data_IF_793839227815
#
_entry.id   IF_793839227815
#
_cell.length_a   1.000
_cell.length_b   1.000
_cell.length_c   1.000
_cell.angle_alpha   90.00
_cell.angle_beta   90.00
_cell.angle_gamma   90.00
#
_symmetry.space_group_name_H-M   'P 1'
#
loop_
_entity.id
_entity.type
_entity.pdbx_description
1 polymer ?
#
# COMPACT_ATOMS: atom_id res chain seq x y z
N UNK A 1 -83.58 30.71 29.50
CA UNK A 1 -84.71 30.01 28.48
C UNK A 1 -83.15 29.67 27.01
N UNK A 2 -82.78 28.22 26.44
CA UNK A 2 -82.33 28.15 25.67
C UNK A 2 -83.00 28.40 24.48
N UNK A 3 -82.14 29.12 23.57
CA UNK A 3 -82.61 29.66 22.61
C UNK A 3 -82.36 28.64 21.76
N UNK A 4 -83.01 27.66 20.89
CA UNK A 4 -83.43 26.15 19.87
C UNK A 4 -82.51 26.69 19.07
N UNK A 5 -81.48 26.00 18.58
CA UNK A 5 -80.65 25.81 17.68
C UNK A 5 -81.50 25.46 16.15
N UNK A 6 -81.16 26.25 15.26
CA UNK A 6 -81.60 26.48 14.13
C UNK A 6 -80.87 25.90 12.86
N UNK A 7 -81.73 25.03 11.97
CA UNK A 7 -81.45 24.48 10.81
C UNK A 7 -80.17 25.76 10.25
N UNK A 8 -80.01 26.95 10.41
CA UNK A 8 -79.15 27.37 9.82
C UNK A 8 -78.04 27.91 10.59
N UNK A 9 -77.83 28.04 12.02
CA UNK A 9 -76.87 27.68 12.99
C UNK A 9 -75.88 26.29 12.67
N UNK A 10 -76.78 25.69 12.24
CA UNK A 10 -75.97 24.37 11.77
C UNK A 10 -75.05 24.25 10.54
N UNK A 11 -76.08 25.21 9.36
CA UNK A 11 -75.61 25.15 8.16
C UNK A 11 -74.18 26.33 8.13
N UNK A 12 -73.84 27.28 9.46
CA UNK A 12 -73.07 28.33 9.08
C UNK A 12 -71.97 27.48 9.92
N UNK A 13 -71.95 26.48 11.29
CA UNK A 13 -71.32 25.78 11.74
C UNK A 13 -70.22 24.88 10.11
N UNK A 14 -70.83 24.23 10.00
CA UNK A 14 -70.58 23.15 8.20
C UNK A 14 -69.61 24.48 7.51
N UNK A 15 -70.41 25.71 7.34
CA UNK A 15 -69.44 26.25 6.35
C UNK A 15 -68.01 26.81 7.02
N UNK A 16 -68.04 27.29 8.32
CA UNK A 16 -67.00 27.53 9.19
C UNK A 16 -65.97 26.81 9.31
N UNK A 17 -66.47 25.16 9.39
CA UNK A 17 -65.60 23.73 9.74
C UNK A 17 -64.96 23.77 8.09
N UNK A 18 -65.66 23.66 6.67
CA UNK A 18 -65.29 23.26 5.37
C UNK A 18 -63.83 24.65 5.32
N UNK A 19 -64.60 25.81 5.58
CA UNK A 19 -63.38 26.61 5.16
C UNK A 19 -61.89 26.22 6.34
N UNK A 20 -62.04 25.84 7.48
CA UNK A 20 -61.00 25.25 8.48
C UNK A 20 -60.43 24.18 7.74
N UNK A 21 -61.26 23.51 7.40
CA UNK A 21 -60.84 21.94 6.43
C UNK A 21 -59.82 22.64 6.24
N UNK A 22 -59.95 23.49 4.80
CA UNK A 22 -59.58 24.09 3.34
C UNK A 22 -58.36 24.35 4.18
N UNK A 23 -58.11 25.30 4.73
CA UNK A 23 -56.89 26.16 5.44
C UNK A 23 -55.96 25.18 6.04
N UNK A 24 -56.91 24.28 6.67
CA UNK A 24 -55.53 23.47 7.03
C UNK A 24 -55.51 22.61 6.30
N UNK A 25 -55.91 21.82 5.34
CA UNK A 25 -55.37 21.33 4.16
C UNK A 25 -53.81 22.37 3.44
N UNK A 26 -54.61 23.37 3.18
CA UNK A 26 -53.21 24.06 2.49
C UNK A 26 -52.04 24.20 3.40
N UNK A 27 -52.00 24.56 4.72
CA UNK A 27 -51.33 24.63 5.26
C UNK A 27 -50.38 23.28 5.39
N UNK A 28 -51.04 21.86 5.29
CA UNK A 28 -50.47 20.99 5.51
C UNK A 28 -50.05 20.22 3.99
N UNK A 29 -50.37 20.96 3.15
CA UNK A 29 -49.92 20.46 2.00
C UNK A 29 -48.00 21.40 1.41
N UNK A 30 -48.54 23.05 2.06
CA UNK A 30 -47.21 24.00 2.38
C UNK A 30 -46.24 23.00 3.18
N UNK A 31 -46.60 22.80 4.58
CA UNK A 31 -45.16 22.23 4.79
C UNK A 31 -44.87 21.09 4.78
N UNK A 32 -45.79 19.78 4.04
CA UNK A 32 -44.99 18.84 3.42
C UNK A 32 -43.89 19.53 2.02
N UNK A 33 -44.78 20.20 1.46
CA UNK A 33 -43.93 20.80 0.27
C UNK A 33 -42.59 21.10 0.70
N UNK A 34 -42.48 21.66 2.07
CA UNK A 34 -41.27 22.36 2.48
C UNK A 34 -40.55 21.32 2.90
N UNK A 35 -40.93 20.44 4.03
CA UNK A 35 -40.17 19.62 4.26
C UNK A 35 -39.37 18.53 3.55
N UNK A 36 -40.07 18.53 2.21
CA UNK A 36 -39.46 17.88 1.14
C UNK A 36 -38.42 18.04 0.66
N UNK A 37 -39.11 19.62 0.32
CA UNK A 37 -37.49 20.05 -0.43
C UNK A 37 -36.29 20.66 0.70
N UNK A 38 -36.77 20.58 1.84
CA UNK A 38 -34.99 20.56 2.70
C UNK A 38 -35.19 19.11 2.76
N UNK A 39 -35.79 17.76 2.75
CA UNK A 39 -34.80 16.62 2.92
C UNK A 39 -34.11 16.39 1.08
N UNK A 40 -34.64 17.10 0.34
CA UNK A 40 -34.08 16.67 -0.57
C UNK A 40 -32.78 17.40 -0.93
N UNK A 41 -32.97 18.83 0.03
CA UNK A 41 -31.50 19.87 -0.05
C UNK A 41 -30.17 18.99 1.18
N UNK A 42 -30.40 18.37 2.40
CA UNK A 42 -30.19 17.37 3.14
C UNK A 42 -29.64 16.64 1.94
N UNK A 43 -30.55 15.98 1.61
CA UNK A 43 -29.64 14.69 0.50
C UNK A 43 -28.45 14.96 -0.31
N UNK A 44 -28.80 15.95 -1.12
CA UNK A 44 -28.32 17.11 -2.12
C UNK A 44 -26.72 17.36 -1.58
N UNK A 45 -26.83 17.51 -0.06
CA UNK A 45 -25.46 18.12 0.34
C UNK A 45 -24.79 17.19 0.95
N UNK A 46 -25.53 15.97 1.78
CA UNK A 46 -24.83 14.29 2.06
C UNK A 46 -24.34 13.92 0.67
N UNK A 47 -24.24 13.84 -0.46
CA UNK A 47 -24.03 13.20 -1.71
C UNK A 47 -23.34 13.96 -1.83
N UNK A 48 -22.69 15.36 -1.41
CA UNK A 48 -21.70 15.95 -1.96
C UNK A 48 -20.44 15.81 -1.40
N UNK A 49 -21.00 15.93 0.24
CA UNK A 49 -19.95 15.85 1.03
C UNK A 49 -19.53 14.39 0.65
N UNK A 50 -20.18 13.52 0.67
CA UNK A 50 -19.84 11.62 0.73
C UNK A 50 -18.39 11.88 -0.92
N UNK A 51 -18.75 12.62 -1.99
CA UNK A 51 -18.23 12.46 -3.11
C UNK A 51 -17.06 13.45 -2.93
N UNK A 52 -16.71 14.14 -1.80
CA UNK A 52 -15.45 14.80 -1.74
C UNK A 52 -14.92 14.34 -0.77
N UNK A 53 -15.36 13.58 0.26
CA UNK A 53 -14.77 12.51 1.17
C UNK A 53 -14.03 11.63 0.11
N UNK A 54 -14.41 10.80 -0.69
CA UNK A 54 -13.89 10.03 -1.55
C UNK A 54 -13.18 10.38 -2.19
N UNK A 55 -13.08 11.66 -2.91
CA UNK A 55 -11.93 11.98 -3.64
C UNK A 55 -10.89 12.10 -2.81
N UNK A 56 -10.85 12.66 -1.27
CA UNK A 56 -9.73 13.32 -0.13
C UNK A 56 -9.32 11.59 0.23
N UNK A 57 -10.18 10.79 0.08
CA UNK A 57 -9.46 9.43 0.72
C UNK A 57 -8.75 8.84 -0.51
N UNK A 58 -9.30 9.18 -1.72
CA UNK A 58 -8.32 8.57 -3.11
C UNK A 58 -6.82 9.13 -3.40
N UNK A 59 -7.00 10.50 -2.94
CA UNK A 59 -5.84 11.59 -3.16
C UNK A 59 -4.84 11.23 -1.98
N UNK A 60 -5.05 10.87 -0.89
CA UNK A 60 -4.42 10.51 0.34
C UNK A 60 -4.07 9.02 0.04
N UNK A 61 -4.77 7.98 -0.24
CA UNK A 61 -4.31 6.59 -0.74
C UNK A 61 -2.89 7.31 -1.37
N UNK A 62 -2.86 7.15 -2.40
CA UNK A 62 -2.26 7.98 -4.33
C UNK A 62 -1.30 8.82 -3.24
N UNK A 63 -0.93 9.88 -2.21
CA UNK A 63 0.38 10.53 -1.72
C UNK A 63 0.85 9.42 -0.80
N UNK A 64 -0.18 8.37 0.01
CA UNK A 64 0.71 7.36 0.78
C UNK A 64 1.41 6.37 0.23
N UNK A 65 0.69 5.86 -1.70
CA UNK A 65 1.40 4.52 -2.22
C UNK A 65 2.67 5.50 -3.00
N UNK A 66 2.86 6.83 -3.34
CA UNK A 66 3.74 7.16 -3.98
C UNK A 66 5.57 6.99 -2.74
N UNK A 67 4.73 7.90 -1.56
CA UNK A 67 5.68 7.64 -0.67
C UNK A 67 6.65 6.26 -0.03
N UNK A 68 5.29 4.93 0.12
CA UNK A 68 6.00 3.93 -0.26
C UNK A 68 6.93 3.46 -1.42
N UNK A 69 6.77 3.81 -2.58
CA UNK A 69 7.37 3.11 -3.71
C UNK A 69 8.70 4.11 -3.70
N UNK A 70 8.82 5.35 -3.36
CA UNK A 70 10.09 6.11 -2.79
C UNK A 70 11.00 5.58 -1.64
N UNK A 71 10.36 5.40 -0.70
CA UNK A 71 11.83 4.77 0.30
C UNK A 71 11.87 3.54 -0.05
N UNK A 72 11.34 2.65 -0.62
CA UNK A 72 12.25 1.48 -1.14
C UNK A 72 13.65 1.59 -1.86
N UNK A 73 12.83 2.68 -2.93
CA UNK A 73 13.64 3.44 -3.64
C UNK A 73 14.94 4.20 -2.90
N UNK A 74 15.02 4.66 -2.17
CA UNK A 74 15.71 5.02 -1.21
C UNK A 74 16.64 4.36 -0.81
N UNK A 75 16.38 2.99 -0.22
CA UNK A 75 17.22 2.09 0.38
C UNK A 75 17.55 1.77 -0.78
N UNK A 76 16.99 0.98 -1.83
CA UNK A 76 18.12 0.35 -3.28
C UNK A 76 19.16 1.80 -3.40
N UNK A 77 19.07 2.75 -3.49
CA UNK A 77 19.84 3.73 -3.68
C UNK A 77 21.20 4.29 -2.92
N UNK A 78 20.74 4.01 -1.58
CA UNK A 78 21.89 3.66 -0.41
C UNK A 78 22.32 2.31 -0.03
N UNK A 79 22.18 1.49 -0.86
CA UNK A 79 22.51 0.38 -0.87
C UNK A 79 23.78 -0.34 -1.74
N UNK A 80 22.77 0.03 -3.07
CA UNK A 80 23.85 -0.07 -4.10
C UNK A 80 25.40 0.28 -4.39
N UNK A 81 25.58 1.71 -4.15
CA UNK A 81 27.19 2.20 -3.93
C UNK A 81 28.26 1.22 -3.46
N UNK A 82 27.54 0.52 -2.55
CA UNK A 82 28.58 0.20 -1.64
C UNK A 82 28.60 -1.57 -2.28
N UNK A 83 27.70 -2.39 -3.21
CA UNK A 83 27.68 -4.00 -3.18
C UNK A 83 28.66 -4.27 -3.46
N UNK A 84 29.23 -3.91 -4.55
CA UNK A 84 30.76 -4.49 -4.98
C UNK A 84 31.72 -4.35 -3.70
N UNK A 85 31.84 -3.44 -2.96
CA UNK A 85 33.61 -3.46 -2.12
C UNK A 85 32.72 -4.16 -0.62
N UNK A 86 31.50 -4.48 -0.42
CA UNK A 86 31.21 -5.15 0.91
C UNK A 86 31.32 -6.60 0.12
N UNK A 87 30.75 -7.09 -1.34
CA UNK A 87 30.94 -8.44 -2.03
C UNK A 87 32.32 -9.24 -2.06
N UNK A 88 33.19 -8.38 -2.32
CA UNK A 88 34.77 -8.37 -2.31
C UNK A 88 35.58 -8.26 -1.28
N UNK A 89 34.85 -7.45 -0.16
CA UNK A 89 35.70 -7.89 1.27
C UNK A 89 34.89 -9.18 1.82
N UNK A 90 34.30 -9.78 0.97
CA UNK A 90 33.94 -11.43 1.42
C UNK A 90 34.33 -12.56 0.62
N UNK A 91 35.32 -11.85 -0.47
CA UNK A 91 35.89 -12.79 -1.30
C UNK A 91 35.00 -13.41 -2.57
N UNK A 92 33.61 -12.52 -2.92
CA UNK A 92 33.43 -12.55 -4.09
C UNK A 92 33.70 -11.29 -4.79
N UNK A 93 34.07 -11.64 -6.12
CA UNK A 93 34.66 -10.92 -6.81
C UNK A 93 33.41 -10.26 -7.91
N UNK A 94 32.74 -10.04 -7.37
CA UNK A 94 31.68 -9.12 -8.59
C UNK A 94 31.97 -7.53 -9.14
N UNK A 95 32.04 -7.25 -10.26
CA UNK A 95 32.70 -6.14 -11.20
C UNK A 95 31.10 -5.19 -11.46
N UNK A 96 29.77 -5.76 -11.90
CA UNK A 96 28.84 -4.78 -12.54
C UNK A 96 28.08 -4.97 -11.57
N UNK A 97 26.65 -3.78 -11.49
CA UNK A 97 25.91 -3.19 -10.90
C UNK A 97 24.47 -3.65 -11.63
N UNK A 98 23.52 -3.89 -11.72
CA UNK A 98 22.22 -3.86 -12.06
C UNK A 98 21.47 -3.26 -11.32
N UNK A 99 20.69 -2.60 -11.17
CA UNK A 99 19.35 -1.78 -10.49
C UNK A 99 17.93 -2.21 -10.77
N UNK A 100 17.66 -2.78 -10.54
CA UNK A 100 16.26 -3.44 -11.09
C UNK A 100 15.53 -4.10 -12.25
N UNK A 101 16.77 -5.08 -12.26
CA UNK A 101 17.29 -6.15 -13.16
C UNK A 101 15.57 -6.80 -12.92
N UNK A 102 14.98 -6.19 -14.04
CA UNK A 102 13.91 -7.73 -14.73
C UNK A 102 13.93 -8.40 -15.93
N UNK A 103 12.87 -9.43 -15.49
CA UNK A 103 12.52 -10.35 -16.58
C UNK A 103 11.05 -10.61 -16.95
N UNK A 104 10.50 -10.35 -17.88
CA UNK A 104 8.88 -10.85 -18.06
C UNK A 104 9.19 -12.33 -19.78
N UNK A 105 9.14 -13.03 -19.07
CA UNK A 105 8.95 -14.40 -20.25
C UNK A 105 8.14 -15.10 -19.90
N UNK A 106 7.24 -16.05 -20.80
CA UNK A 106 6.93 -17.38 -20.41
C UNK A 106 6.09 -17.48 -18.81
N UNK A 107 5.32 -16.68 -18.96
CA UNK A 107 4.48 -16.61 -17.33
C UNK A 107 5.14 -16.17 -15.93
N UNK A 108 6.43 -16.49 -15.96
CA UNK A 108 7.29 -15.47 -15.30
C UNK A 108 7.58 -14.13 -15.63
N UNK A 109 7.27 -13.31 -14.05
CA UNK A 109 8.03 -12.41 -14.01
C UNK A 109 8.69 -12.28 -12.66
N UNK A 110 10.08 -11.46 -12.64
CA UNK A 110 10.53 -11.24 -11.49
C UNK A 110 11.19 -9.88 -11.50
N UNK A 111 11.70 -9.48 -10.65
CA UNK A 111 12.60 -8.05 -10.48
C UNK A 111 13.53 -8.77 -9.50
N UNK A 112 14.40 -7.61 -9.38
CA UNK A 112 15.59 -8.37 -8.60
C UNK A 112 16.02 -6.78 -8.35
N UNK A 113 16.63 -5.96 -7.07
CA UNK A 113 16.36 -4.78 -6.64
C UNK A 113 17.87 -4.22 -6.91
N UNK A 114 18.30 -5.30 -6.82
CA UNK A 114 20.21 -5.33 -7.03
C UNK A 114 20.78 -6.03 -7.69
N UNK A 115 21.29 -6.47 -8.55
CA UNK A 115 22.10 -7.55 -9.10
C UNK A 115 23.39 -7.47 -9.62
N UNK A 116 24.57 -7.79 -8.47
CA UNK A 116 25.93 -7.99 -8.88
C UNK A 116 26.14 -8.51 -9.16
N UNK A 117 27.10 -8.82 -10.19
CA UNK A 117 27.71 -9.80 -11.50
C UNK A 117 28.80 -9.74 -11.96
N UNK A 118 29.86 -11.31 -11.93
CA UNK A 118 30.81 -10.93 -12.52
C UNK A 118 31.20 -11.78 -13.56
N UNK A 119 32.32 -12.59 -14.38
CA UNK A 119 31.78 -13.61 -15.00
C UNK A 119 31.49 -15.16 -14.50
N UNK A 120 31.65 -15.33 -13.44
CA UNK A 120 31.70 -16.43 -12.82
C UNK A 120 30.71 -16.87 -11.57
N UNK A 121 30.24 -15.45 -10.92
CA UNK A 121 29.98 -15.43 -9.41
C UNK A 121 28.52 -13.95 -9.66
N UNK A 122 27.74 -13.94 -8.90
CA UNK A 122 26.31 -12.98 -8.71
C UNK A 122 25.95 -12.82 -7.59
N UNK A 123 25.55 -11.55 -7.14
CA UNK A 123 24.95 -11.73 -5.68
C UNK A 123 23.01 -10.91 -6.29
N UNK A 124 22.37 -11.54 -5.68
CA UNK A 124 21.32 -10.66 -5.69
C UNK A 124 20.66 -10.09 -4.76
N UNK A 125 20.56 -8.70 -4.22
CA UNK A 125 20.21 -7.93 -2.86
C UNK A 125 18.81 -7.65 -3.26
N UNK A 126 17.76 -7.88 -2.19
CA UNK A 126 16.64 -7.30 -2.05
C UNK A 126 16.98 -6.62 -0.77
N UNK A 127 16.28 -5.15 -1.17
CA UNK A 127 15.71 -3.60 -0.30
C UNK A 127 14.71 -3.96 0.08
N UNK A 128 14.73 -3.29 1.69
CA UNK A 128 13.72 -2.78 2.51
C UNK A 128 13.11 -1.94 3.24
N UNK A 129 13.16 -1.22 3.20
CA UNK A 129 12.90 -0.17 4.48
C UNK A 129 12.91 -0.95 6.21
N UNK A 130 12.17 -1.79 6.33
CA UNK A 130 11.77 -2.75 7.38
C UNK A 130 11.59 -4.26 6.70
N UNK A 131 12.63 -4.93 6.87
CA UNK A 131 13.29 -6.36 6.47
C UNK A 131 11.90 -7.14 7.77
N UNK A 132 10.95 -7.46 7.21
CA UNK A 132 10.38 -9.11 8.15
C UNK A 132 10.92 -10.15 7.63
N UNK A 133 10.10 -11.37 8.33
CA UNK A 133 10.54 -12.78 7.81
C UNK A 133 9.87 -12.67 6.89
N UNK A 134 8.61 -12.64 6.40
CA UNK A 134 7.76 -12.49 5.06
C UNK A 134 8.76 -12.25 4.00
N UNK A 135 9.32 -11.20 3.82
CA UNK A 135 10.08 -10.53 2.72
C UNK A 135 11.37 -11.58 2.66
N UNK A 136 12.02 -12.23 4.25
CA UNK A 136 12.73 -13.30 3.69
C UNK A 136 12.59 -13.99 2.77
N UNK A 137 11.35 -14.77 3.65
CA UNK A 137 10.41 -16.13 2.88
C UNK A 137 10.39 -15.42 1.02
N UNK A 138 9.58 -14.10 0.96
CA UNK A 138 9.24 -14.37 -0.44
C UNK A 138 10.56 -13.88 -1.58
N UNK A 139 11.91 -13.54 -0.60
CA UNK A 139 13.05 -13.67 -1.25
C UNK A 139 13.79 -14.81 -1.68
N UNK A 140 13.34 -15.89 -0.68
CA UNK A 140 14.41 -17.01 -0.87
C UNK A 140 13.47 -17.75 -1.97
N UNK A 141 12.05 -17.98 -2.18
CA UNK A 141 11.06 -18.08 -3.49
C UNK A 141 11.38 -17.74 -4.30
N UNK A 142 12.10 -16.21 -4.96
CA UNK A 142 12.80 -15.38 -6.02
C UNK A 142 13.92 -16.24 -6.28
N UNK A 143 14.66 -16.71 -5.31
CA UNK A 143 16.13 -16.84 -5.53
C UNK A 143 16.09 -18.37 -5.89
N UNK A 144 15.21 -19.46 -5.35
CA UNK A 144 14.72 -20.86 -5.95
C UNK A 144 15.11 -20.59 -7.00
N UNK A 145 14.18 -19.42 -8.01
CA UNK A 145 13.12 -19.81 -8.87
C UNK A 145 14.22 -18.78 -10.61
N UNK A 146 15.66 -18.15 -9.43
CA UNK A 146 16.08 -17.02 -10.38
C UNK A 146 16.84 -17.73 -11.64
N UNK A 147 17.21 -18.71 -11.44
CA UNK A 147 17.97 -19.43 -12.94
C UNK A 147 16.75 -19.58 -14.10
N UNK A 148 15.77 -19.81 -13.56
CA UNK A 148 14.67 -20.33 -14.56
C UNK A 148 14.09 -18.86 -15.48
N UNK A 149 14.67 -17.91 -14.50
CA UNK A 149 13.86 -16.61 -14.68
C UNK A 149 15.35 -16.02 -15.36
N UNK A 150 16.52 -15.89 -15.56
CA UNK A 150 17.49 -15.58 -16.14
C UNK A 150 18.42 -16.88 -16.14
N UNK A 151 18.32 -17.33 -17.48
CA UNK A 151 19.04 -18.56 -18.15
C UNK A 151 20.43 -18.23 -18.28
N UNK A 152 20.81 -17.28 -18.61
CA UNK A 152 22.14 -17.01 -18.97
C UNK A 152 23.15 -16.87 -17.80
N UNK A 153 22.68 -16.89 -17.05
CA UNK A 153 23.04 -17.13 -15.33
C UNK A 153 23.10 -18.25 -14.69
N UNK A 154 22.57 -19.39 -15.53
CA UNK A 154 22.21 -20.98 -14.97
C UNK A 154 23.39 -21.47 -14.62
N UNK A 155 24.75 -21.72 -15.03
CA UNK A 155 26.04 -21.56 -13.92
C UNK A 155 27.23 -21.31 -13.47
N UNK A 156 26.24 -19.81 -13.57
CA UNK A 156 26.71 -18.59 -12.08
C UNK A 156 26.42 -19.40 -10.64
N UNK A 157 27.96 -18.97 -10.43
CA UNK A 157 27.43 -19.19 -8.74
C UNK A 157 26.58 -17.66 -7.97
N UNK A 158 25.36 -18.51 -7.62
CA UNK A 158 24.52 -16.99 -7.72
C UNK A 158 24.36 -17.45 -6.15
N UNK A 159 24.40 -15.80 -5.57
CA UNK A 159 24.31 -15.61 -3.70
C UNK A 159 23.28 -15.00 -3.60
N UNK A 160 22.39 -14.80 -2.31
CA UNK A 160 21.55 -14.06 -1.68
C UNK A 160 21.94 -13.18 -0.63
N UNK A 161 21.19 -11.72 -0.89
CA UNK A 161 21.66 -10.62 0.24
C UNK A 161 20.32 -9.96 0.47
N UNK A 162 19.68 -9.96 2.16
CA UNK A 162 19.16 -8.61 2.24
C UNK A 162 19.38 -7.69 2.87
N UNK A 163 18.81 -6.27 2.51
CA UNK A 163 18.98 -5.01 2.94
C UNK A 163 17.97 -4.35 4.10
N UNK A 164 18.69 -4.19 5.16
CA UNK A 164 17.47 -3.79 5.78
C UNK A 164 17.67 -2.12 6.64
N UNK A 165 16.74 -1.18 6.22
CA UNK A 165 16.93 -0.20 6.95
C UNK A 165 16.65 -0.13 8.57
N UNK A 166 15.39 -0.92 8.94
CA UNK A 166 14.89 -1.38 10.07
C UNK A 166 15.48 -2.96 9.62
N UNK A 167 15.16 -4.20 10.50
CA UNK A 167 15.39 -5.50 10.70
C UNK A 167 14.19 -5.73 12.00
N UNK A 168 13.36 -6.49 11.72
CA UNK A 168 12.57 -7.27 13.30
C UNK A 168 13.33 -8.46 13.29
N UNK A 169 12.85 -8.26 14.74
CA UNK A 169 13.67 -8.88 15.84
C UNK A 169 13.78 -10.20 15.56
N UNK A 170 15.18 -10.26 15.21
CA UNK A 170 15.74 -12.14 14.79
C UNK A 170 15.33 -12.53 13.00
N UNK A 171 14.99 -11.63 12.66
CA UNK A 171 14.80 -11.52 11.22
C UNK A 171 16.22 -11.96 10.76
N UNK A 172 17.30 -11.26 11.11
CA UNK A 172 18.75 -11.11 10.96
C UNK A 172 19.36 -12.52 11.04
N UNK A 173 19.15 -13.10 12.01
CA UNK A 173 19.80 -14.58 12.48
C UNK A 173 18.49 -15.57 11.28
N UNK A 174 17.68 -14.83 11.26
CA UNK A 174 17.02 -16.06 10.35
C UNK A 174 17.39 -16.09 9.29
N UNK A 175 17.41 -14.79 8.36
CA UNK A 175 18.59 -14.44 7.09
C UNK A 175 19.74 -15.38 6.96
N UNK A 176 20.57 -14.84 7.69
CA UNK A 176 21.80 -15.78 8.59
C UNK A 176 21.78 -17.36 8.06
N UNK A 177 20.86 -17.97 8.75
CA UNK A 177 20.37 -19.37 8.89
C UNK A 177 20.08 -19.84 7.41
N UNK A 178 19.40 -18.84 6.71
CA UNK A 178 18.94 -19.38 5.77
C UNK A 178 20.43 -19.02 4.34
N UNK A 179 21.42 -18.90 4.96
CA UNK A 179 22.74 -18.39 3.93
C UNK A 179 22.37 -17.20 2.91
N UNK A 180 21.84 -16.44 3.63
CA UNK A 180 21.62 -14.83 3.22
C UNK A 180 22.78 -14.03 3.89
N UNK A 181 23.53 -13.18 3.20
CA UNK A 181 24.16 -11.90 3.49
C UNK A 181 23.02 -10.79 3.69
N UNK A 182 23.32 -10.48 5.18
CA UNK A 182 22.38 -9.27 5.74
C UNK A 182 23.11 -7.92 5.75
N UNK A 183 23.05 -6.95 5.02
CA UNK A 183 23.36 -5.50 5.10
C UNK A 183 22.47 -4.25 5.73
N UNK A 184 22.64 -4.03 7.03
CA UNK A 184 22.43 -2.82 7.73
C UNK A 184 22.89 -1.56 7.22
N UNK A 185 22.55 -0.38 7.57
CA UNK A 185 23.69 1.09 7.56
C UNK A 185 24.13 0.78 8.91
N UNK A 186 25.38 1.49 8.79
CA UNK A 186 26.40 1.59 8.91
C UNK A 186 27.25 2.93 9.13
N UNK A 187 27.74 4.09 10.07
CA UNK A 187 27.71 5.34 9.92
C UNK A 187 27.44 6.30 8.85
N UNK A 188 27.93 6.64 7.63
CA UNK A 188 27.66 7.05 6.32
C UNK A 188 26.94 6.17 5.30
N UNK A 189 26.94 5.01 5.55
CA UNK A 189 26.87 3.97 4.54
C UNK A 189 26.46 2.12 4.92
N UNK A 190 26.37 1.60 4.51
CA UNK A 190 26.35 0.05 4.95
C UNK A 190 27.01 -0.80 5.30
N UNK A 191 26.96 -1.68 5.91
CA UNK A 191 28.00 -2.73 6.18
C UNK A 191 26.98 -4.03 6.09
N UNK A 192 27.70 -5.30 5.70
CA UNK A 192 27.69 -6.41 5.98
C UNK A 192 27.41 -7.05 7.41
N UNK A 193 26.55 -7.60 8.25
CA UNK A 193 26.99 -7.83 9.47
C UNK A 193 26.85 -9.10 9.90
N UNK A 194 27.13 -10.10 8.65
CA UNK A 194 27.53 -11.54 9.14
C UNK A 194 28.53 -11.38 9.39
N UNK A 195 29.09 -12.13 10.23
CA UNK A 195 30.25 -12.97 10.94
C UNK A 195 31.08 -13.44 10.03
N UNK A 196 32.89 -13.87 10.56
CA UNK A 196 33.63 -14.86 9.89
C UNK A 196 33.25 -15.80 9.66
N UNK A 197 32.57 -16.74 10.27
CA UNK A 197 31.77 -17.81 10.16
C UNK A 197 30.93 -18.18 9.32
N UNK A 198 30.09 -17.20 9.41
CA UNK A 198 29.39 -17.35 8.16
C UNK A 198 29.31 -18.27 6.67
N UNK A 199 28.84 -19.04 6.12
CA UNK A 199 28.60 -19.69 4.65
C UNK A 199 27.53 -19.51 4.38
N UNK A 200 27.51 -18.64 3.24
CA UNK A 200 26.40 -18.72 1.88
C UNK A 200 26.01 -19.81 1.15
N UNK A 201 24.59 -19.54 1.37
CA UNK A 201 23.45 -20.42 0.33
C UNK A 201 23.95 -20.51 -0.94
N UNK A 202 24.80 -20.91 -2.18
CA UNK A 202 24.27 -21.26 -3.40
C UNK A 202 22.89 -21.21 -3.59
N UNK A 203 22.56 -20.66 -5.36
CA UNK A 203 20.78 -20.58 -5.51
C UNK A 203 21.09 -21.28 -6.87
#
# INVERSE_FOLDING_TARGET
>A
MSQPITIEDIYKLFEKTNEKFEQSRQEYDRRAAEAKAEADRRAAEADRRLAQLEKTVANTSRAVDSLTTRWGRFVEELVEPAVIGLFRSKGIDVKETYSRARVKRQGIAMEIDILAVDETELVLVECKSRLSKDDVNDFLEKLSRFKQAFPHYKNYQAYGAVAGIEIDEGVDRYAYKQGLFVIKPSGETVEIINDSGFEPKLW
#
